data_IF_708523896322
#
_entry.id   IF_708523896322
#
_cell.length_a   1.000
_cell.length_b   1.000
_cell.length_c   1.000
_cell.angle_alpha   90.00
_cell.angle_beta   90.00
_cell.angle_gamma   90.00
#
_symmetry.space_group_name_H-M   'P 1'
#
loop_
_entity.id
_entity.type
_entity.pdbx_description
1 polymer ?
#
# COMPACT_ATOMS: atom_id res chain seq x y z
N UNK A 1 -20.55 43.37 -63.31
CA UNK A 1 -19.60 43.82 -62.17
C UNK A 1 -19.64 42.79 -60.54
N UNK A 2 -21.21 42.79 -59.99
CA UNK A 2 -21.63 42.87 -58.95
C UNK A 2 -21.39 40.96 -59.17
N UNK A 3 -22.13 40.25 -59.47
CA UNK A 3 -22.37 39.19 -59.94
C UNK A 3 -21.34 38.01 -59.88
N UNK A 4 -20.16 38.45 -60.45
CA UNK A 4 -18.79 37.39 -60.35
C UNK A 4 -18.05 37.61 -58.55
N UNK A 5 -18.34 38.89 -58.67
CA UNK A 5 -17.79 39.36 -57.00
C UNK A 5 -18.57 38.56 -55.59
N UNK A 6 -19.61 38.22 -56.33
CA UNK A 6 -20.78 37.83 -55.11
C UNK A 6 -20.67 36.17 -55.53
N UNK A 7 -20.54 35.76 -56.31
CA UNK A 7 -20.62 34.31 -56.94
C UNK A 7 -18.73 33.79 -56.44
N UNK A 8 -17.80 34.87 -56.42
CA UNK A 8 -16.33 34.27 -55.96
C UNK A 8 -16.21 34.68 -54.35
N UNK A 9 -17.52 35.60 -53.74
CA UNK A 9 -17.66 35.60 -52.48
C UNK A 9 -17.75 33.92 -51.37
N UNK A 10 -19.82 33.65 -52.54
CA UNK A 10 -19.62 32.68 -51.89
C UNK A 10 -18.36 31.44 -52.12
N UNK A 11 -18.06 31.23 -53.17
CA UNK A 11 -17.38 30.22 -53.19
C UNK A 11 -15.74 30.00 -52.22
N UNK A 12 -15.45 31.25 -52.10
CA UNK A 12 -14.27 31.42 -50.80
C UNK A 12 -15.05 30.69 -49.21
N UNK A 13 -16.27 31.41 -49.29
CA UNK A 13 -17.19 31.37 -48.36
C UNK A 13 -17.56 29.66 -47.86
N UNK A 14 -17.56 28.88 -48.68
CA UNK A 14 -18.05 27.56 -49.23
C UNK A 14 -16.16 26.89 -48.65
N UNK A 15 -14.94 27.26 -49.30
CA UNK A 15 -13.93 27.08 -49.14
C UNK A 15 -13.33 26.65 -47.45
N UNK A 16 -14.11 28.02 -47.26
CA UNK A 16 -13.71 27.82 -45.65
C UNK A 16 -14.06 27.79 -44.55
N UNK A 17 -15.55 27.34 -45.05
CA UNK A 17 -16.19 26.13 -44.14
C UNK A 17 -16.08 24.57 -44.51
N UNK A 18 -15.35 24.42 -45.45
CA UNK A 18 -14.97 22.93 -45.66
C UNK A 18 -13.87 22.87 -45.54
N UNK A 19 -12.99 23.66 -44.76
CA UNK A 19 -11.97 23.62 -44.44
C UNK A 19 -11.84 24.07 -42.46
N UNK A 20 -12.92 24.36 -42.10
CA UNK A 20 -12.90 24.41 -40.52
C UNK A 20 -13.29 23.15 -40.21
N UNK A 21 -13.74 21.98 -40.92
CA UNK A 21 -14.79 20.91 -40.45
C UNK A 21 -13.45 19.50 -40.33
N UNK A 22 -12.50 19.86 -40.75
CA UNK A 22 -11.71 18.72 -40.86
C UNK A 22 -10.77 18.33 -39.47
N UNK A 23 -11.14 17.30 -38.89
CA UNK A 23 -10.62 16.96 -37.58
C UNK A 23 -9.34 16.64 -38.03
N UNK A 24 -8.46 17.35 -37.40
CA UNK A 24 -6.95 16.99 -37.42
C UNK A 24 -6.56 15.75 -36.29
N UNK A 25 -6.32 14.86 -37.35
CA UNK A 25 -5.84 13.62 -36.72
C UNK A 25 -4.61 13.75 -35.60
N UNK A 26 -4.78 14.74 -34.50
CA UNK A 26 -3.64 14.95 -33.75
C UNK A 26 -3.86 14.32 -32.65
N UNK A 27 -2.86 12.91 -32.68
CA UNK A 27 -2.56 11.92 -31.28
C UNK A 27 -1.96 12.55 -29.90
N UNK A 28 -3.29 13.02 -29.12
CA UNK A 28 -3.22 12.92 -27.60
C UNK A 28 -1.82 12.19 -26.98
N UNK A 29 -1.52 11.92 -25.74
CA UNK A 29 -0.48 11.63 -25.11
C UNK A 29 -1.19 10.23 -25.34
N UNK A 30 -0.35 9.29 -25.91
CA UNK A 30 -0.72 7.99 -26.23
C UNK A 30 -0.93 7.17 -25.07
N UNK A 31 -1.46 6.05 -25.16
CA UNK A 31 -1.99 5.02 -23.70
C UNK A 31 -0.26 4.40 -23.46
N UNK A 32 -0.57 4.71 -22.49
CA UNK A 32 0.76 4.20 -21.49
C UNK A 32 0.75 3.14 -21.17
N UNK A 33 1.83 2.27 -21.85
CA UNK A 33 2.77 1.20 -21.77
C UNK A 33 3.32 1.04 -20.41
N UNK A 34 2.59 0.69 -19.57
CA UNK A 34 4.14 -0.01 -18.47
C UNK A 34 3.13 -0.53 -17.25
N UNK A 35 3.54 -1.64 -16.92
CA UNK A 35 2.94 -2.45 -15.68
C UNK A 35 2.78 -1.85 -14.34
N UNK A 36 2.14 -1.30 -13.80
CA UNK A 36 2.18 -1.12 -12.28
C UNK A 36 2.68 -2.14 -11.38
N UNK A 37 3.65 -1.55 -10.77
CA UNK A 37 3.77 -2.67 -9.50
C UNK A 37 3.06 -2.82 -8.26
N UNK A 38 2.39 -3.68 -8.59
CA UNK A 38 1.06 -4.29 -7.89
C UNK A 38 1.30 -4.27 -6.35
N UNK A 39 1.03 -3.82 -4.97
CA UNK A 39 1.67 -3.96 -3.81
C UNK A 39 1.65 -6.23 -3.81
N UNK A 40 2.02 -6.36 -2.81
CA UNK A 40 2.01 -8.11 -2.50
C UNK A 40 0.62 -7.94 -2.11
N UNK A 41 -0.21 -8.93 -2.31
CA UNK A 41 -1.75 -9.20 -1.66
C UNK A 41 -1.28 -10.06 -0.41
N UNK A 42 -1.84 -9.63 0.75
CA UNK A 42 -1.58 -10.49 2.32
C UNK A 42 -2.64 -11.01 2.03
N UNK A 43 -2.62 -12.30 2.36
CA UNK A 43 -3.75 -13.26 3.10
C UNK A 43 -3.86 -13.36 4.25
N UNK A 44 -5.05 -13.15 4.72
CA UNK A 44 -5.61 -12.75 6.16
C UNK A 44 -5.10 -14.61 6.82
N UNK A 45 -4.93 -14.54 7.91
CA UNK A 45 -4.69 -16.13 8.60
C UNK A 45 -5.89 -16.60 8.90
N UNK A 46 -6.34 -18.13 8.75
CA UNK A 46 -7.66 -18.52 8.70
C UNK A 46 -7.35 -19.30 10.26
N UNK A 47 -8.98 -19.39 10.80
CA UNK A 47 -8.60 -19.62 12.50
C UNK A 47 -8.43 -21.19 12.57
N UNK A 48 -7.13 -21.02 13.46
CA UNK A 48 -6.54 -22.55 14.14
C UNK A 48 -4.68 -22.74 12.98
N UNK A 49 -5.31 -21.42 12.17
CA UNK A 49 -3.74 -21.67 11.13
C UNK A 49 -2.88 -20.65 11.99
N UNK A 50 -1.37 -21.02 11.55
CA UNK A 50 -0.18 -20.65 12.15
C UNK A 50 0.77 -20.61 10.88
N UNK A 51 1.80 -19.77 10.87
CA UNK A 51 2.74 -19.27 10.07
C UNK A 51 4.49 -18.87 10.92
N UNK A 52 5.17 -19.90 10.19
CA UNK A 52 5.09 -21.33 9.28
C UNK A 52 4.58 -22.38 9.97
N UNK A 53 4.45 -23.24 8.40
CA UNK A 53 3.46 -24.57 9.28
C UNK A 53 4.12 -25.09 10.12
N UNK A 54 4.51 -25.55 11.22
CA UNK A 54 5.12 -26.10 12.35
C UNK A 54 5.12 -25.73 13.56
N UNK A 55 5.41 -26.68 14.43
CA UNK A 55 5.08 -26.68 15.81
C UNK A 55 5.64 -24.82 16.16
N UNK A 56 5.26 -24.47 17.35
CA UNK A 56 5.80 -23.07 17.62
C UNK A 56 7.45 -22.95 18.06
N UNK A 57 7.64 -24.54 18.76
CA UNK A 57 8.95 -24.51 19.58
C UNK A 57 9.84 -25.02 18.58
N UNK A 58 9.70 -25.27 17.24
CA UNK A 58 10.56 -25.86 16.33
C UNK A 58 11.36 -25.30 16.02
N UNK A 59 12.89 -25.39 15.52
CA UNK A 59 14.06 -24.65 15.03
C UNK A 59 13.88 -23.82 13.79
N UNK A 60 12.70 -24.14 12.95
CA UNK A 60 12.12 -22.44 11.59
C UNK A 60 11.44 -21.95 12.22
N UNK A 61 10.92 -21.65 13.55
CA UNK A 61 10.10 -20.82 14.49
C UNK A 61 10.23 -20.40 15.83
N UNK A 62 9.80 -20.27 16.85
CA UNK A 62 10.15 -19.41 18.46
C UNK A 62 11.20 -20.19 18.19
N UNK A 63 11.89 -21.59 18.62
CA UNK A 63 12.50 -22.40 19.18
C UNK A 63 12.64 -22.98 20.59
N UNK A 64 13.13 -23.47 20.85
CA UNK A 64 12.85 -23.89 22.35
C UNK A 64 12.90 -22.35 23.47
N UNK A 65 12.04 -22.57 24.21
CA UNK A 65 11.92 -21.92 25.38
C UNK A 65 13.07 -21.68 26.41
N UNK A 66 13.66 -20.57 26.76
CA UNK A 66 14.46 -20.81 27.94
C UNK A 66 14.26 -20.62 29.52
N UNK A 67 12.96 -20.92 29.62
CA UNK A 67 12.18 -21.04 30.73
C UNK A 67 11.66 -19.75 31.33
N UNK A 68 10.83 -19.76 32.52
CA UNK A 68 9.77 -18.93 32.84
C UNK A 68 10.91 -18.08 33.71
N UNK A 69 10.34 -16.77 33.18
CA UNK A 69 10.82 -15.35 33.89
C UNK A 69 9.98 -15.16 34.84
N UNK A 70 10.72 -14.62 36.41
CA UNK A 70 10.15 -13.93 37.53
C UNK A 70 10.92 -12.57 37.66
N UNK A 71 10.16 -11.69 38.08
CA UNK A 71 10.51 -10.21 38.15
C UNK A 71 12.03 -10.37 39.17
N UNK A 72 11.97 -11.50 39.88
CA UNK A 72 13.34 -11.45 40.88
C UNK A 72 14.65 -12.16 40.02
N UNK A 73 14.75 -12.72 39.22
CA UNK A 73 15.56 -13.24 37.87
C UNK A 73 16.24 -11.98 37.61
N UNK A 74 17.64 -12.17 37.31
CA UNK A 74 18.67 -11.61 36.95
C UNK A 74 18.48 -11.49 35.52
N UNK A 75 17.67 -12.19 34.53
CA UNK A 75 17.23 -12.30 32.80
C UNK A 75 16.05 -11.08 33.00
N UNK A 76 15.53 -10.78 33.99
CA UNK A 76 14.15 -9.98 33.83
C UNK A 76 14.43 -8.68 33.87
N UNK A 77 15.76 -7.95 33.81
CA UNK A 77 16.34 -6.80 33.37
C UNK A 77 16.89 -6.51 31.64
N UNK A 78 16.59 -7.95 31.30
CA UNK A 78 16.78 -7.72 29.73
C UNK A 78 15.50 -7.50 29.39
N UNK A 79 14.28 -7.45 29.98
CA UNK A 79 12.74 -7.09 29.46
C UNK A 79 13.31 -5.92 29.36
N UNK A 80 12.84 -5.32 27.98
CA UNK A 80 12.61 -3.30 27.34
C UNK A 80 10.85 -3.07 27.24
N UNK A 81 10.27 -2.18 28.49
CA UNK A 81 9.38 -2.00 28.28
C UNK A 81 8.95 -0.88 27.13
N UNK A 82 8.04 -1.19 26.45
CA UNK A 82 7.23 -0.97 25.11
C UNK A 82 6.19 0.30 25.80
N UNK A 83 6.56 1.51 25.57
CA UNK A 83 5.92 2.84 25.77
C UNK A 83 5.00 3.39 24.39
N UNK A 84 5.09 2.77 23.28
CA UNK A 84 4.47 3.44 22.17
C UNK A 84 3.64 3.92 22.23
N UNK A 85 2.65 5.01 21.40
CA UNK A 85 1.69 5.15 21.69
C UNK A 85 0.39 4.71 20.57
N UNK A 86 1.21 4.18 19.61
CA UNK A 86 0.67 3.55 18.35
C UNK A 86 0.04 2.10 19.27
N UNK A 87 -0.23 1.56 20.43
CA UNK A 87 -0.16 0.74 20.70
C UNK A 87 -1.21 0.39 22.01
N UNK A 88 -2.34 -0.14 22.38
CA UNK A 88 -3.50 0.01 23.59
C UNK A 88 -2.90 -1.42 23.75
N UNK A 89 -2.21 -1.47 25.08
CA UNK A 89 -2.34 -2.23 26.11
C UNK A 89 -3.21 -2.43 27.01
N UNK A 90 -3.33 -3.63 27.02
CA UNK A 90 -4.86 -3.94 27.98
C UNK A 90 -4.67 -4.00 29.41
N UNK A 91 -4.06 -4.55 30.14
CA UNK A 91 -3.17 -4.47 31.61
C UNK A 91 -4.36 -4.62 32.56
N UNK A 92 -4.96 -5.64 32.53
CA UNK A 92 -6.30 -6.02 33.03
C UNK A 92 -5.74 -6.00 34.68
N UNK A 93 -4.36 -5.76 34.56
CA UNK A 93 -4.00 -7.03 36.05
C UNK A 93 -3.45 -5.12 36.70
N UNK A 94 -3.05 -4.34 35.78
CA UNK A 94 -2.51 -3.26 36.31
C UNK A 94 -1.30 -3.07 36.99
N UNK A 95 -0.52 -4.32 36.65
CA UNK A 95 1.11 -3.81 36.95
C UNK A 95 1.84 -3.28 35.72
N UNK A 96 1.32 -3.09 34.71
CA UNK A 96 2.39 -2.89 33.37
C UNK A 96 2.86 -3.94 32.58
N UNK A 97 2.82 -5.34 33.57
CA UNK A 97 3.83 -6.73 33.16
C UNK A 97 3.40 -6.92 31.47
N UNK A 98 2.56 -6.31 30.73
CA UNK A 98 2.32 -6.65 29.53
C UNK A 98 2.90 -5.72 28.30
N UNK A 99 3.71 -4.86 28.94
CA UNK A 99 4.76 -3.97 28.13
C UNK A 99 6.08 -4.21 28.73
N UNK A 100 6.22 -5.06 28.90
CA UNK A 100 7.90 -5.85 29.45
C UNK A 100 7.80 -7.37 28.21
N UNK A 101 8.78 -6.99 27.45
CA UNK A 101 9.16 -8.10 26.41
C UNK A 101 10.63 -7.52 25.77
N UNK A 102 11.16 -8.93 24.76
CA UNK A 102 12.54 -8.96 24.66
C UNK A 102 12.60 -7.15 23.59
N UNK A 103 13.87 -7.64 23.42
CA UNK A 103 14.73 -6.34 22.41
C UNK A 103 13.83 -7.05 20.76
N UNK A 104 13.85 -8.09 20.60
CA UNK A 104 13.66 -8.80 19.34
C UNK A 104 12.23 -8.59 19.15
N UNK A 105 10.84 -8.32 19.97
CA UNK A 105 9.78 -8.45 20.15
C UNK A 105 8.95 -7.18 19.29
N UNK A 106 9.66 -6.13 19.55
CA UNK A 106 9.03 -4.76 18.85
C UNK A 106 8.37 -4.81 17.97
#
# INVERSE_FOLDING_TARGET
MNTSLLLIGVIVAVILLLEAGVPTLACGPGKFFGSRRTPRKLTPLVYKEHIPNTEEFALAASERPEGRLTRNDPKFRELVPNYSKDIIFRDEEGTGSDRLMSNVSF
#
